data_IF_744910453986
#
_entry.id   IF_744910453986
#
_cell.length_a   1.000
_cell.length_b   1.000
_cell.length_c   1.000
_cell.angle_alpha   90.00
_cell.angle_beta   90.00
_cell.angle_gamma   90.00
#
_symmetry.space_group_name_H-M   'P 1'
#
loop_
_entity.id
_entity.type
_entity.pdbx_description
1 polymer ?
#
# COMPACT_ATOMS: atom_id res chain seq x y z
N UNK A 1 12.12 7.26 11.53
CA UNK A 1 10.57 7.04 12.02
C UNK A 1 10.31 6.24 10.60
N UNK A 2 9.63 4.67 11.11
CA UNK A 2 8.57 4.41 10.06
C UNK A 2 7.57 4.56 10.22
N UNK A 3 6.70 5.29 9.45
CA UNK A 3 5.35 5.17 9.26
C UNK A 3 4.67 4.26 8.23
N UNK A 4 3.73 3.34 8.91
CA UNK A 4 2.85 2.93 8.71
C UNK A 4 1.46 2.55 8.31
N UNK A 5 0.87 3.04 6.96
CA UNK A 5 -0.79 3.38 6.90
C UNK A 5 -1.05 1.54 7.13
N UNK A 6 -2.75 1.42 7.40
CA UNK A 6 -3.63 0.28 7.19
C UNK A 6 -4.96 1.04 6.46
N UNK A 7 -5.00 0.67 5.61
CA UNK A 7 -6.61 1.28 4.49
C UNK A 7 -7.48 -0.01 4.37
N UNK A 8 -8.35 -0.16 4.53
CA UNK A 8 -9.42 -0.69 3.90
C UNK A 8 -10.07 -0.05 3.00
N UNK A 9 -9.53 -0.57 1.70
CA UNK A 9 -9.96 0.50 0.16
C UNK A 9 -11.39 0.22 -0.01
N UNK A 10 -12.34 -1.25 0.40
CA UNK A 10 -13.61 -1.91 0.09
C UNK A 10 -13.69 -1.86 -1.29
N UNK A 11 -12.91 -2.47 -2.38
CA UNK A 11 -11.93 -2.20 -3.65
C UNK A 11 -11.15 -1.08 -4.10
N UNK A 12 -10.25 -1.42 -4.64
CA UNK A 12 -9.30 -0.54 -5.30
C UNK A 12 -9.82 0.11 -6.75
N UNK A 13 -10.90 -0.98 -7.39
CA UNK A 13 -11.14 -0.68 -9.16
C UNK A 13 -11.34 0.98 -9.47
N UNK A 14 -12.25 1.71 -8.81
CA UNK A 14 -12.69 3.12 -8.89
C UNK A 14 -11.41 3.91 -8.92
N UNK A 15 -12.27 4.55 -10.01
CA UNK A 15 -10.54 6.00 -9.88
C UNK A 15 -10.58 6.96 -8.35
N UNK A 16 -12.12 6.94 -8.11
CA UNK A 16 -11.60 7.58 -6.49
C UNK A 16 -11.05 6.98 -5.23
N UNK A 17 -10.94 5.47 -6.03
CA UNK A 17 -9.83 4.74 -4.99
C UNK A 17 -8.20 5.25 -5.13
N UNK A 18 -8.32 5.41 -6.57
CA UNK A 18 -7.02 5.29 -6.95
C UNK A 18 -6.16 6.85 -6.31
N UNK A 19 -7.31 7.54 -6.67
CA UNK A 19 -6.97 8.86 -6.13
C UNK A 19 -6.66 9.22 -5.00
N UNK A 20 -7.60 8.36 -3.96
CA UNK A 20 -7.52 8.50 -2.97
C UNK A 20 -6.19 7.85 -2.36
N UNK A 21 -5.74 6.65 -2.36
CA UNK A 21 -4.58 6.14 -2.47
C UNK A 21 -2.85 7.29 -3.11
N UNK A 22 -2.96 7.77 -3.83
CA UNK A 22 -1.95 8.76 -4.39
C UNK A 22 -2.14 9.55 -3.87
N UNK A 23 -3.45 10.56 -2.89
CA UNK A 23 -3.46 11.24 -2.06
C UNK A 23 -2.78 10.96 -0.57
N UNK A 24 -3.03 9.88 -0.21
CA UNK A 24 -2.29 9.39 1.18
C UNK A 24 -0.89 8.78 1.31
N UNK A 25 -0.42 8.88 -0.15
CA UNK A 25 1.31 8.68 -0.51
C UNK A 25 1.68 9.96 -0.70
N UNK A 26 1.43 11.22 -0.57
CA UNK A 26 1.62 12.21 -1.23
C UNK A 26 1.87 12.76 0.17
N UNK A 27 0.63 12.87 0.62
CA UNK A 27 0.39 13.66 1.99
C UNK A 27 0.96 13.44 3.17
N UNK A 28 1.13 12.07 3.47
CA UNK A 28 1.41 11.37 4.10
C UNK A 28 2.96 10.74 4.17
N UNK A 29 3.07 10.65 2.89
CA UNK A 29 4.42 9.32 2.83
C UNK A 29 4.87 8.60 3.35
N UNK A 30 4.05 7.26 3.62
CA UNK A 30 4.02 6.44 4.48
C UNK A 30 5.85 5.06 3.79
N UNK A 31 6.35 5.23 5.00
CA UNK A 31 7.11 3.98 4.26
C UNK A 31 6.27 2.42 4.17
N UNK A 32 5.33 2.13 4.97
CA UNK A 32 4.27 1.02 4.48
C UNK A 32 2.74 1.21 4.41
N UNK A 33 2.25 1.26 3.22
CA UNK A 33 0.65 0.84 3.17
C UNK A 33 0.12 -0.42 3.17
N UNK A 34 -0.93 -0.88 4.10
CA UNK A 34 -0.94 -2.18 3.98
C UNK A 34 -2.75 -1.85 3.53
N UNK A 35 -3.13 -2.23 2.18
CA UNK A 35 -4.31 -1.95 1.51
C UNK A 35 -5.06 -3.34 1.88
N UNK A 36 -6.11 -3.36 2.29
CA UNK A 36 -7.21 -4.31 2.23
C UNK A 36 -8.27 -4.67 1.59
N UNK A 37 -9.11 -5.28 1.02
CA UNK A 37 -10.16 -6.09 0.52
C UNK A 37 -10.08 -4.80 -1.02
N UNK A 38 -8.60 -5.39 -1.43
CA UNK A 38 -8.48 -4.41 -2.73
C UNK A 38 -9.31 -4.78 -4.12
N UNK A 39 -9.41 -6.47 -3.49
CA UNK A 39 -11.07 -7.08 -4.83
C UNK A 39 -10.16 -6.70 -6.39
N UNK A 40 -8.99 -6.72 -6.51
CA UNK A 40 -8.54 -6.57 -7.82
C UNK A 40 -7.51 -7.58 -8.18
N UNK A 41 -7.46 -7.79 -9.59
CA UNK A 41 -6.07 -8.59 -9.92
C UNK A 41 -4.55 -8.00 -9.52
N UNK A 42 -3.93 -9.00 -9.57
CA UNK A 42 -2.07 -8.28 -9.39
C UNK A 42 -1.86 -7.67 -10.49
N UNK A 43 -2.18 -7.81 -11.71
CA UNK A 43 -1.59 -6.94 -12.78
C UNK A 43 -2.26 -5.15 -12.54
N UNK A 44 -3.44 -5.35 -12.48
CA UNK A 44 -3.78 -4.02 -12.39
C UNK A 44 -3.66 -3.08 -10.91
N UNK A 45 -3.32 -4.09 -10.03
CA UNK A 45 -3.07 -3.59 -8.66
C UNK A 45 -1.05 -2.66 -9.33
N UNK A 46 -0.69 -3.55 -9.87
CA UNK A 46 0.86 -3.21 -9.92
C UNK A 46 0.53 -1.90 -11.57
N UNK A 47 -0.06 -1.91 -12.07
CA UNK A 47 -0.10 -0.73 -13.02
C UNK A 47 -0.61 0.71 -11.86
N UNK A 48 -1.08 0.07 -10.76
CA UNK A 48 -1.74 1.77 -9.89
C UNK A 48 0.05 1.68 -8.75
N UNK A 49 0.45 0.92 -8.96
CA UNK A 49 1.70 0.82 -7.93
C UNK A 49 3.02 1.54 -8.48
N UNK A 50 2.77 1.42 -9.37
CA UNK A 50 3.67 1.63 -10.91
C UNK A 50 3.83 2.91 -11.12
N UNK A 51 2.64 3.70 -10.89
CA UNK A 51 2.71 5.31 -10.84
C UNK A 51 3.45 5.61 -9.79
N UNK A 52 3.69 5.19 -9.00
CA UNK A 52 4.62 6.02 -7.59
C UNK A 52 6.02 5.40 -7.68
N UNK A 53 6.78 6.15 -8.14
CA UNK A 53 7.97 5.44 -8.30
C UNK A 53 8.68 4.64 -7.17
N UNK A 54 8.90 5.37 -5.86
CA UNK A 54 9.78 4.90 -5.04
C UNK A 54 9.10 3.42 -4.46
N UNK A 55 7.93 3.67 -4.50
CA UNK A 55 7.12 2.17 -3.49
C UNK A 55 6.79 0.85 -4.81
N UNK A 56 6.63 -0.10 -3.70
CA UNK A 56 6.93 -1.37 -4.44
C UNK A 56 6.06 -2.26 -3.62
N UNK A 57 5.10 -3.35 -4.34
CA UNK A 57 4.26 -4.57 -3.64
C UNK A 57 4.31 -5.20 -3.62
N UNK A 58 3.82 -5.94 -2.67
CA UNK A 58 3.71 -6.92 -2.20
C UNK A 58 2.22 -7.80 -2.46
N UNK A 59 1.61 -8.38 -3.18
CA UNK A 59 0.15 -8.59 -3.36
C UNK A 59 -0.25 -9.97 -3.39
N UNK A 60 -1.18 -10.26 -2.46
CA UNK A 60 -1.71 -11.47 -2.48
C UNK A 60 -3.53 -11.15 -2.72
N UNK A 61 -3.28 -11.68 -4.28
CA UNK A 61 -5.02 -11.55 -4.91
C UNK A 61 -6.03 -11.76 -4.00
N UNK A 62 -7.38 -11.33 -4.29
CA UNK A 62 -8.80 -11.78 -4.09
C UNK A 62 -9.14 -13.35 -4.63
N UNK A 63 -9.49 -13.97 -3.36
CA UNK A 63 -9.91 -15.26 -3.97
C UNK A 63 -11.62 -15.53 -3.55
N UNK A 64 -12.20 -15.80 -4.63
CA UNK A 64 -13.65 -15.70 -4.43
C UNK A 64 -14.25 -14.10 -3.77
N UNK A 65 -14.81 -14.47 -2.50
CA UNK A 65 -15.36 -13.20 -1.79
C UNK A 65 -14.68 -12.26 -0.99
N UNK A 66 -13.03 -13.29 -0.70
CA UNK A 66 -12.13 -12.49 -0.11
C UNK A 66 -11.33 -11.57 -0.38
N UNK A 67 -11.08 -10.13 -0.24
CA UNK A 67 -10.96 -9.17 -0.43
C UNK A 67 -9.34 -8.77 -1.23
N UNK A 68 -8.57 -9.27 -0.84
CA UNK A 68 -7.57 -9.53 -1.40
C UNK A 68 -6.49 -8.38 -0.14
N UNK A 69 -4.93 -8.82 -0.19
CA UNK A 69 -4.21 -7.78 0.41
C UNK A 69 -3.29 -7.28 -0.27
N UNK A 70 -2.68 -6.56 -0.31
CA UNK A 70 -1.88 -5.25 -0.74
C UNK A 70 -0.75 -4.55 -0.29
N UNK A 71 0.40 -4.96 0.23
CA UNK A 71 1.51 -4.45 1.11
C UNK A 71 2.70 -3.47 0.58
N UNK A 72 2.29 -2.40 -0.17
CA UNK A 72 3.12 -1.34 -0.50
C UNK A 72 3.97 -0.98 0.32
N UNK A 73 5.21 -0.49 -0.28
CA UNK A 73 6.73 0.03 0.73
C UNK A 73 7.59 1.03 -0.14
N UNK A 74 7.68 1.77 1.00
CA UNK A 74 8.44 2.85 -0.21
C UNK A 74 10.29 2.06 0.08
N UNK A 75 10.77 1.76 -1.02
CA UNK A 75 12.06 1.09 -1.36
C UNK A 75 13.38 2.16 -0.61
N UNK A 76 13.05 3.48 -0.83
CA UNK A 76 14.19 4.28 -0.46
C UNK A 76 14.76 3.53 1.43
N UNK A 77 13.19 3.97 1.94
CA UNK A 77 13.48 3.50 3.39
C UNK A 77 13.73 2.15 4.11
N UNK A 78 13.20 0.70 2.87
CA UNK A 78 13.98 0.17 3.40
C UNK A 78 15.24 -0.82 2.91
N UNK A 79 16.07 0.02 2.38
CA UNK A 79 17.38 -0.37 1.90
C UNK A 79 18.30 -0.93 2.98
N UNK A 80 17.73 -0.61 4.45
CA UNK A 80 18.22 -1.33 5.64
C UNK A 80 17.18 -1.78 5.95
N UNK A 81 16.50 -3.16 6.49
CA UNK A 81 15.14 -3.50 7.55
C UNK A 81 15.73 -3.61 8.84
N UNK A 82 16.95 -4.08 9.15
CA UNK A 82 17.95 -3.94 10.85
C UNK A 82 17.18 -2.65 11.27
N UNK A 83 17.18 -1.35 11.01
CA UNK A 83 16.74 -0.30 11.26
C UNK A 83 15.24 0.01 11.59
N UNK A 84 14.30 -0.88 10.90
CA UNK A 84 13.09 -0.48 11.00
C UNK A 84 12.16 -1.37 11.95
N UNK A 85 13.07 -2.10 13.05
CA UNK A 85 12.50 -2.51 13.73
C UNK A 85 12.26 -1.68 15.50
N UNK A 86 13.45 -0.79 15.47
CA UNK A 86 13.53 0.39 16.41
C UNK A 86 12.42 0.87 16.64
N UNK A 87 11.96 1.78 15.11
CA UNK A 87 11.01 2.92 15.82
C UNK A 87 9.83 2.84 14.33
N UNK A 88 8.83 2.69 14.50
CA UNK A 88 7.76 2.55 14.17
C UNK A 88 6.66 2.93 14.39
N UNK A 89 5.32 3.04 13.59
CA UNK A 89 4.64 4.28 13.51
C UNK A 89 2.99 3.83 13.19
N UNK A 90 1.79 3.23 13.49
CA UNK A 90 1.41 3.01 12.36
C UNK A 90 -0.50 3.77 12.31
N UNK A 91 -0.73 4.09 11.48
CA UNK A 91 -2.17 4.73 11.57
C UNK A 91 -3.18 4.49 10.80
N UNK A 92 -4.23 4.02 11.05
CA UNK A 92 -5.26 3.55 10.48
C UNK A 92 -6.08 4.51 9.74
N UNK A 93 -6.37 4.36 8.70
CA UNK A 93 -7.49 4.82 7.77
C UNK A 93 -8.47 4.49 7.88
#
# INVERSE_FOLDING_TARGET
MIKILSWNSKGLGHPSKTNALKDLITQEKPSIILIQETKQRESKINKIIDRHKCYKGSICEARGASGGITTIRNQEEWSNEAELIEQHWIKTV
#
